data_IF_748497950184
#
_entry.id   IF_748497950184
#
_cell.length_a   1.000
_cell.length_b   1.000
_cell.length_c   1.000
_cell.angle_alpha   90.00
_cell.angle_beta   90.00
_cell.angle_gamma   90.00
#
_symmetry.space_group_name_H-M   'P 1'
#
loop_
_entity.id
_entity.type
_entity.pdbx_description
1 polymer ?
#
# COMPACT_ATOMS: atom_id res chain seq x y z
N UNK A 1 8.76 8.14 29.08
CA UNK A 1 8.34 9.06 27.93
C UNK A 1 6.69 8.80 27.77
N UNK A 2 5.99 9.97 27.52
CA UNK A 2 4.60 10.06 27.44
C UNK A 2 4.19 9.58 25.96
N UNK A 3 3.39 8.70 25.76
CA UNK A 3 2.90 8.19 24.61
C UNK A 3 2.29 9.50 23.79
N UNK A 4 2.85 9.70 22.49
CA UNK A 4 2.52 10.68 21.61
C UNK A 4 0.96 10.53 21.32
N UNK A 5 -0.23 10.74 21.15
CA UNK A 5 -1.12 10.68 21.27
C UNK A 5 -1.81 11.35 19.90
N UNK A 6 -0.38 11.40 19.21
CA UNK A 6 -0.45 12.69 18.02
C UNK A 6 0.22 11.54 16.86
N UNK A 7 0.42 10.91 16.11
CA UNK A 7 1.61 10.66 15.04
C UNK A 7 1.34 11.32 14.01
N UNK A 8 2.58 11.72 13.45
CA UNK A 8 2.58 13.08 12.40
C UNK A 8 3.53 12.66 11.40
N UNK A 9 3.71 11.34 11.11
CA UNK A 9 4.89 10.69 10.50
C UNK A 9 4.56 9.82 9.02
N UNK A 10 5.37 10.41 8.05
CA UNK A 10 4.80 9.33 6.62
C UNK A 10 5.35 7.92 6.86
N UNK A 11 4.20 7.08 6.23
CA UNK A 11 4.46 5.98 6.01
C UNK A 11 5.28 5.57 4.68
N UNK A 12 6.17 5.02 5.16
CA UNK A 12 7.28 4.47 3.75
C UNK A 12 6.41 2.72 3.47
N UNK A 13 5.70 2.59 1.76
CA UNK A 13 5.29 1.61 1.42
C UNK A 13 6.23 0.88 0.85
N UNK A 14 6.01 -0.89 1.09
CA UNK A 14 7.27 -2.06 -0.13
C UNK A 14 5.83 -3.05 -0.36
N UNK A 15 6.47 -2.98 -1.88
CA UNK A 15 5.28 -4.19 -2.14
C UNK A 15 6.65 -5.31 -2.29
N UNK A 16 6.03 -6.52 -2.29
CA UNK A 16 6.64 -8.32 -2.73
C UNK A 16 5.91 -9.24 -3.05
N UNK A 17 6.54 -9.96 -3.66
CA UNK A 17 5.39 -11.34 -4.48
C UNK A 17 5.19 -11.70 -2.84
N UNK A 18 3.65 -12.42 -3.14
CA UNK A 18 2.45 -13.12 -2.22
C UNK A 18 3.22 -14.53 -1.60
N UNK A 19 3.47 -14.04 -0.32
CA UNK A 19 3.71 -15.38 0.62
C UNK A 19 5.34 -14.89 0.62
N UNK A 20 5.93 -14.09 0.43
CA UNK A 20 6.83 -13.67 0.67
C UNK A 20 6.85 -13.35 2.64
N UNK A 21 7.86 -13.86 3.12
CA UNK A 21 7.89 -13.81 4.56
C UNK A 21 7.91 -12.04 5.22
N UNK A 22 7.24 -11.55 5.75
CA UNK A 22 7.12 -10.28 6.24
C UNK A 22 8.44 -10.50 7.31
N UNK A 23 9.32 -9.28 7.03
CA UNK A 23 10.11 -8.60 8.29
C UNK A 23 9.60 -8.28 9.57
N UNK A 24 10.49 -9.13 10.43
CA UNK A 24 10.43 -8.43 11.56
C UNK A 24 10.56 -7.26 12.08
N UNK A 25 9.57 -6.33 13.16
CA UNK A 25 9.57 -4.87 13.21
C UNK A 25 10.49 -4.07 13.10
N UNK A 26 11.57 -5.02 13.92
CA UNK A 26 12.75 -4.56 14.09
C UNK A 26 13.67 -4.51 13.05
N UNK A 27 13.66 -5.13 11.91
CA UNK A 27 14.51 -5.35 10.39
C UNK A 27 13.75 -4.60 9.83
N UNK A 28 15.00 -3.92 8.59
CA UNK A 28 15.00 -2.95 7.67
C UNK A 28 14.47 -4.52 6.65
N UNK A 29 13.47 -4.16 5.77
CA UNK A 29 12.83 -4.78 4.85
C UNK A 29 13.98 -5.03 3.93
N UNK A 30 14.28 -6.06 3.19
CA UNK A 30 15.54 -6.40 2.48
C UNK A 30 14.77 -7.40 1.14
N UNK A 31 15.62 -7.78 0.21
CA UNK A 31 15.99 -8.62 -0.74
C UNK A 31 14.60 -8.27 -1.93
N UNK A 32 13.32 -9.09 -1.66
CA UNK A 32 12.27 -9.11 -2.58
C UNK A 32 11.15 -7.68 -2.58
N UNK A 33 11.60 -7.04 -1.47
CA UNK A 33 11.00 -5.99 -1.09
C UNK A 33 11.13 -4.66 -1.76
N UNK A 34 10.08 -4.37 -2.77
CA UNK A 34 10.92 -3.35 -3.16
C UNK A 34 10.25 -2.05 -2.85
N UNK A 35 10.18 -0.43 -2.78
CA UNK A 35 10.10 -0.02 -1.71
C UNK A 35 9.14 1.22 -3.16
N UNK A 36 8.43 2.24 -2.48
CA UNK A 36 7.25 2.59 -3.57
C UNK A 36 8.10 3.99 -3.49
N UNK A 37 8.49 4.35 -4.54
CA UNK A 37 9.09 6.06 -4.39
C UNK A 37 10.39 5.89 -4.40
N UNK A 38 11.36 6.15 -5.26
CA UNK A 38 12.70 5.96 -5.11
C UNK A 38 13.37 6.32 -4.13
N UNK A 39 12.96 7.71 -3.54
CA UNK A 39 13.47 8.13 -2.23
C UNK A 39 12.13 7.87 -1.09
N UNK A 40 11.27 7.38 -0.99
CA UNK A 40 10.12 7.44 -0.17
C UNK A 40 9.46 9.10 0.16
N UNK A 41 9.62 9.33 1.19
CA UNK A 41 8.35 10.27 1.69
C UNK A 41 8.82 11.37 0.70
N UNK A 42 9.65 11.77 0.35
CA UNK A 42 10.50 13.16 -0.35
C UNK A 42 9.92 13.00 -1.74
N UNK A 43 9.04 11.68 -2.48
CA UNK A 43 8.57 11.70 -3.14
C UNK A 43 6.84 11.64 -3.90
N UNK A 44 6.34 11.49 -2.38
CA UNK A 44 5.09 11.47 -2.27
C UNK A 44 4.52 12.98 -1.78
N UNK A 45 3.05 12.95 -2.46
CA UNK A 45 2.68 14.81 -2.18
C UNK A 45 2.47 14.28 -0.64
N UNK A 46 2.37 16.30 -0.49
CA UNK A 46 1.73 16.29 1.13
C UNK A 46 0.50 15.89 1.90
N UNK A 47 0.16 14.76 0.79
CA UNK A 47 -1.14 14.23 1.86
C UNK A 47 -0.90 12.87 2.10
N UNK A 48 0.46 12.46 1.79
CA UNK A 48 0.98 11.36 2.40
C UNK A 48 0.28 9.35 1.91
N UNK A 49 0.28 9.19 2.77
CA UNK A 49 -0.42 7.39 2.66
C UNK A 49 -1.27 7.47 3.58
N UNK A 50 -2.89 7.32 2.69
CA UNK A 50 -4.05 6.84 3.48
C UNK A 50 -4.42 5.47 3.61
N UNK A 51 -4.72 5.06 4.85
CA UNK A 51 -5.11 3.52 4.71
C UNK A 51 -6.44 3.90 5.49
N UNK A 52 -7.25 3.10 4.87
CA UNK A 52 -8.49 3.46 4.55
C UNK A 52 -9.33 2.40 5.33
N UNK A 53 -9.85 1.92 5.96
CA UNK A 53 -10.70 0.90 6.37
C UNK A 53 -11.81 1.14 6.51
N UNK A 54 -12.80 0.25 5.18
CA UNK A 54 -13.83 0.65 5.04
C UNK A 54 -14.78 -0.39 5.63
N UNK A 55 -16.47 -0.30 5.79
CA UNK A 55 -16.70 -1.66 6.56
C UNK A 55 -18.18 -0.52 5.80
N UNK A 56 -19.31 -1.75 4.83
CA UNK A 56 -20.75 -1.60 4.39
C UNK A 56 -21.31 -2.26 5.29
N UNK A 57 -22.40 -1.73 6.12
CA UNK A 57 -23.19 -2.09 6.97
C UNK A 57 -25.15 -2.48 6.57
N UNK A 58 -25.55 -3.71 6.22
CA UNK A 58 -26.73 -3.92 5.62
C UNK A 58 -27.78 -4.06 7.24
N UNK A 59 -29.09 -2.49 7.20
CA UNK A 59 -29.84 -2.62 8.06
C UNK A 59 -30.84 -3.15 7.92
N UNK A 60 -31.73 -4.46 8.88
CA UNK A 60 -32.41 -4.76 8.83
C UNK A 60 -33.87 -3.95 9.60
N UNK A 61 -34.83 -3.78 9.27
CA UNK A 61 -35.95 -2.70 9.42
C UNK A 61 -37.45 -4.06 9.14
N UNK A 62 -37.82 -4.34 10.26
CA UNK A 62 -39.17 -4.92 10.68
C UNK A 62 -40.00 -4.18 9.90
N UNK A 63 -41.41 -4.41 8.98
CA UNK A 63 -42.52 -3.39 8.76
C UNK A 63 -43.09 -3.13 9.92
N UNK A 64 -43.16 -3.28 10.95
CA UNK A 64 -43.90 -2.72 12.35
C UNK A 64 -42.94 -1.24 12.63
N UNK A 65 -41.85 -0.90 12.20
CA UNK A 65 -40.90 0.24 12.89
C UNK A 65 -39.94 0.74 11.63
N UNK A 66 -39.88 2.31 11.72
CA UNK A 66 -39.41 2.91 11.00
C UNK A 66 -37.08 2.70 11.35
N UNK A 67 -36.99 2.47 12.24
CA UNK A 67 -35.61 2.03 13.16
C UNK A 67 -35.30 0.88 12.52
N UNK A 68 -33.84 0.96 12.18
CA UNK A 68 -33.13 -0.50 11.82
C UNK A 68 -33.55 -1.32 13.74
N UNK A 69 -33.80 -2.52 13.36
CA UNK A 69 -33.48 -3.42 14.60
C UNK A 69 -32.32 -4.05 14.75
N UNK A 70 -31.91 -4.45 13.64
CA UNK A 70 -30.40 -5.14 13.41
C UNK A 70 -29.40 -4.63 12.15
N UNK A 71 -28.56 -4.67 12.31
CA UNK A 71 -27.68 -4.43 11.06
C UNK A 71 -26.26 -5.69 11.27
N UNK A 72 -26.15 -5.80 9.98
CA UNK A 72 -25.32 -6.76 9.35
C UNK A 72 -24.01 -6.03 8.81
N UNK A 73 -23.09 -6.82 8.45
CA UNK A 73 -22.11 -6.34 8.04
C UNK A 73 -22.12 -7.36 6.41
N UNK A 74 -22.22 -6.37 5.54
CA UNK A 74 -21.98 -6.73 4.34
C UNK A 74 -20.69 -6.86 3.70
N UNK A 75 -20.25 -5.90 3.48
CA UNK A 75 -18.47 -6.13 2.95
C UNK A 75 -17.51 -5.37 3.84
N UNK A 76 -16.32 -5.88 3.71
CA UNK A 76 -15.32 -5.39 4.50
C UNK A 76 -13.95 -5.36 3.78
N UNK A 77 -13.60 -3.80 3.40
CA UNK A 77 -12.47 -3.33 2.52
C UNK A 77 -11.13 -2.68 3.43
N UNK A 78 -9.98 -3.27 2.92
CA UNK A 78 -8.88 -2.61 3.24
C UNK A 78 -8.16 -1.90 2.31
N UNK A 79 -7.94 -0.56 2.35
CA UNK A 79 -7.27 0.35 1.21
C UNK A 79 -5.96 0.89 1.47
N UNK A 80 -4.96 0.99 0.79
CA UNK A 80 -3.66 1.91 0.82
C UNK A 80 -4.41 2.66 -0.43
N UNK A 81 -3.79 4.46 -0.19
CA UNK A 81 -3.57 4.96 -1.48
C UNK A 81 -2.89 6.01 -1.25
N UNK A 82 -1.80 6.48 -2.22
CA UNK A 82 -0.91 7.27 -2.22
C UNK A 82 -0.61 8.18 -3.81
N UNK A 83 -0.40 9.33 -4.10
CA UNK A 83 0.21 10.20 -4.87
C UNK A 83 1.46 10.22 -5.26
N UNK A 84 2.24 9.94 -6.16
CA UNK A 84 3.41 9.70 -6.50
C UNK A 84 4.07 10.58 -7.29
N UNK A 85 4.88 11.57 -6.90
CA UNK A 85 4.99 12.48 -8.02
C UNK A 85 6.46 11.84 -8.40
N UNK A 86 7.43 10.63 -8.05
CA UNK A 86 7.99 9.89 -8.80
C UNK A 86 7.26 8.84 -10.22
N UNK A 87 7.58 9.51 -11.52
CA UNK A 87 7.11 9.00 -12.95
C UNK A 87 8.16 8.45 -13.18
N UNK A 88 8.76 7.91 -12.91
CA UNK A 88 9.94 6.99 -13.18
C UNK A 88 9.36 5.99 -13.91
N UNK A 89 9.80 4.88 -15.25
CA UNK A 89 9.41 3.62 -15.68
C UNK A 89 9.04 2.61 -14.75
N UNK A 90 10.20 2.19 -13.91
CA UNK A 90 9.96 1.48 -12.69
C UNK A 90 9.05 1.73 -11.23
N UNK A 91 8.44 3.16 -11.26
CA UNK A 91 7.40 3.24 -10.27
C UNK A 91 5.78 3.25 -11.55
N UNK A 92 5.96 3.45 -12.74
CA UNK A 92 5.00 3.53 -13.62
C UNK A 92 4.66 2.01 -13.81
N UNK A 93 5.73 1.12 -13.45
CA UNK A 93 4.95 -0.33 -13.52
C UNK A 93 4.41 -0.81 -12.42
N UNK A 94 4.22 -0.36 -11.21
CA UNK A 94 3.73 -0.53 -10.19
C UNK A 94 2.76 -0.12 -10.43
N UNK A 95 1.87 0.97 -11.24
CA UNK A 95 0.59 1.36 -11.29
C UNK A 95 0.24 0.56 -12.24
N UNK A 96 0.86 -0.10 -13.40
CA UNK A 96 0.01 -0.78 -14.48
C UNK A 96 1.08 -2.33 -14.33
N UNK A 97 0.46 -2.98 -12.99
CA UNK A 97 0.14 -4.44 -12.67
C UNK A 97 1.42 -4.97 -12.95
N UNK A 98 2.65 -4.81 -12.57
CA UNK A 98 4.30 -4.86 -12.70
C UNK A 98 4.37 -5.69 -14.17
N UNK A 99 3.99 -4.76 -15.33
CA UNK A 99 4.48 -5.11 -16.83
C UNK A 99 5.85 -4.97 -17.14
N UNK A 100 7.10 -5.65 -17.65
CA UNK A 100 8.16 -6.17 -17.93
C UNK A 100 8.57 -5.00 -18.13
N UNK A 101 9.39 -4.22 -17.89
CA UNK A 101 10.54 -3.04 -18.20
C UNK A 101 11.53 -3.57 -19.03
N UNK A 102 11.90 -3.21 -20.43
CA UNK A 102 12.88 -3.50 -21.28
C UNK A 102 13.46 -2.71 -21.55
N UNK A 103 14.90 -2.62 -21.25
CA UNK A 103 15.93 -1.83 -21.40
C UNK A 103 16.94 -2.03 -22.76
N UNK A 104 16.84 -1.54 -23.25
CA UNK A 104 17.38 -0.97 -24.77
C UNK A 104 18.79 -0.32 -24.17
N UNK A 105 20.02 -1.04 -24.70
CA UNK A 105 21.00 0.07 -24.40
C UNK A 105 21.70 0.95 -25.69
N UNK A 106 22.23 2.00 -25.66
CA UNK A 106 22.83 2.95 -26.40
C UNK A 106 23.43 2.14 -27.61
N UNK A 107 23.77 2.64 -28.62
CA UNK A 107 24.59 1.80 -29.55
C UNK A 107 24.88 3.47 -30.33
N UNK A 108 25.92 3.10 -31.27
CA UNK A 108 26.31 4.44 -32.19
C UNK A 108 25.35 5.24 -32.78
N UNK A 109 25.12 6.32 -32.69
CA UNK A 109 24.03 7.18 -33.51
C UNK A 109 22.87 6.40 -32.84
N UNK A 110 22.75 5.88 -31.73
CA UNK A 110 21.27 5.58 -31.59
C UNK A 110 21.04 5.43 -30.43
N UNK A 111 19.79 6.52 -29.42
CA UNK A 111 19.27 6.37 -28.15
C UNK A 111 18.87 4.96 -27.14
N UNK A 112 19.68 4.92 -26.42
CA UNK A 112 19.52 3.70 -25.36
C UNK A 112 17.57 4.44 -25.11
N UNK A 113 16.92 3.18 -24.78
CA UNK A 113 15.35 3.49 -24.13
C UNK A 113 15.16 2.75 -22.83
N UNK A 114 13.89 2.77 -22.20
CA UNK A 114 13.31 2.11 -21.30
C UNK A 114 12.05 1.72 -22.00
N UNK A 115 11.53 0.61 -22.05
CA UNK A 115 10.38 0.30 -22.84
C UNK A 115 9.22 -0.41 -21.57
N UNK A 116 8.18 0.10 -21.51
CA UNK A 116 7.21 -0.38 -21.05
C UNK A 116 5.84 -0.55 -21.44
N UNK A 117 4.86 -2.02 -21.36
CA UNK A 117 3.61 -1.46 -21.87
C UNK A 117 2.55 -1.46 -20.94
N UNK A 118 1.61 -0.25 -21.66
CA UNK A 118 0.35 -0.10 -21.31
C UNK A 118 -0.65 -0.54 -20.93
N UNK A 119 -1.18 -1.60 -21.20
CA UNK A 119 -2.08 -2.75 -20.87
C UNK A 119 -1.87 -3.26 -19.60
N UNK A 120 -3.11 -3.47 -18.84
CA UNK A 120 -2.87 -3.98 -17.88
C UNK A 120 -3.02 -5.68 -17.91
N UNK A 121 -3.24 -6.45 -19.19
CA UNK A 121 -3.64 -7.56 -19.33
C UNK A 121 -4.56 -7.78 -19.00
N UNK A 122 -4.87 -9.54 -18.62
CA UNK A 122 -5.68 -10.08 -18.48
C UNK A 122 -5.64 -10.42 -17.12
N UNK A 123 -4.83 -10.43 -16.62
CA UNK A 123 -4.79 -10.98 -14.97
C UNK A 123 -4.51 -10.14 -14.25
N UNK A 124 -5.00 -9.88 -13.09
CA UNK A 124 -4.66 -8.81 -12.26
C UNK A 124 -3.20 -9.51 -11.21
N UNK A 125 -2.20 -8.73 -10.66
CA UNK A 125 -1.33 -9.68 -10.51
C UNK A 125 -1.91 -8.82 -9.11
N UNK A 126 -1.65 -10.23 -7.96
CA UNK A 126 -1.07 -9.77 -6.49
C UNK A 126 0.12 -9.90 -5.82
N UNK A 127 -0.15 -8.84 -5.07
CA UNK A 127 1.62 -8.62 -4.14
C UNK A 127 1.20 -8.85 -2.44
N UNK A 128 2.49 -8.60 -1.83
CA UNK A 128 2.10 -8.80 -0.18
C UNK A 128 2.27 -7.30 -0.33
N UNK A 129 1.84 -6.41 0.69
CA UNK A 129 2.08 -5.13 0.95
C UNK A 129 2.67 -4.73 2.51
N UNK A 130 3.67 -3.93 2.33
CA UNK A 130 4.28 -3.41 3.77
C UNK A 130 4.13 -2.13 4.37
N UNK A 131 3.16 -1.41 4.93
CA UNK A 131 3.69 -0.32 5.10
C UNK A 131 4.06 0.23 6.51
N UNK A 132 5.22 0.66 6.94
CA UNK A 132 5.99 1.10 8.31
C UNK A 132 6.24 2.38 8.59
N UNK A 133 5.41 2.95 9.71
CA UNK A 133 5.49 4.09 9.95
C UNK A 133 6.11 4.60 11.53
N UNK A 134 5.89 5.62 12.03
CA UNK A 134 6.01 5.34 13.99
C UNK A 134 5.43 4.68 14.69
N UNK A 135 5.51 4.40 15.87
CA UNK A 135 4.76 3.40 16.92
C UNK A 135 3.91 4.71 17.69
N UNK A 136 2.72 4.71 18.13
CA UNK A 136 2.15 5.25 18.89
C UNK A 136 2.42 5.63 20.42
N UNK A 137 3.08 4.27 20.58
CA UNK A 137 3.99 4.41 21.95
C UNK A 137 5.04 4.97 22.35
N UNK A 138 5.83 5.23 21.24
CA UNK A 138 7.28 5.73 20.91
C UNK A 138 7.77 6.07 19.91
N UNK A 139 8.49 7.55 19.52
CA UNK A 139 9.03 7.80 18.62
C UNK A 139 10.31 6.90 18.33
N UNK A 140 10.91 6.22 18.84
CA UNK A 140 11.86 5.42 19.02
C UNK A 140 11.72 3.70 18.37
N UNK A 141 10.00 3.66 18.33
CA UNK A 141 9.13 2.53 18.03
C UNK A 141 8.65 2.29 16.59
N UNK A 142 8.72 1.33 16.05
CA UNK A 142 8.13 1.30 14.98
C UNK A 142 6.45 0.75 14.81
N UNK A 143 6.11 1.15 13.55
CA UNK A 143 4.95 0.31 13.38
C UNK A 143 4.63 -0.07 12.27
N UNK A 144 3.80 -1.13 11.23
CA UNK A 144 3.77 -1.69 10.30
C UNK A 144 2.48 -2.61 10.05
N UNK A 145 1.93 -2.50 9.34
CA UNK A 145 0.88 -2.69 8.41
C UNK A 145 1.56 -3.89 7.25
N UNK A 146 1.15 -4.99 7.73
CA UNK A 146 1.14 -6.09 6.94
C UNK A 146 -0.13 -7.05 5.89
N UNK A 147 0.08 -6.82 5.13
CA UNK A 147 -1.22 -7.37 4.04
C UNK A 147 -0.61 -7.83 3.10
N UNK A 148 -1.11 -9.42 3.68
CA UNK A 148 -0.63 -10.71 2.83
C UNK A 148 -0.81 -10.91 1.75
N UNK A 149 -2.04 -10.13 1.24
CA UNK A 149 -2.70 -10.04 -0.41
C UNK A 149 -3.21 -9.15 -0.57
N UNK A 150 -2.47 -7.83 -1.74
CA UNK A 150 -3.66 -6.94 -2.18
C UNK A 150 -3.49 -6.65 -3.79
N UNK A 151 -4.07 -6.34 -4.50
CA UNK A 151 -4.05 -6.02 -5.95
C UNK A 151 -3.98 -4.56 -6.25
N UNK A 152 -3.24 -4.18 -7.20
CA UNK A 152 -3.28 -2.47 -7.76
C UNK A 152 -4.64 -2.37 -8.46
N UNK A 153 -5.62 -1.44 -7.41
CA UNK A 153 -7.14 -0.95 -8.16
C UNK A 153 -7.24 0.28 -8.65
N UNK A 154 -6.15 1.30 -8.57
CA UNK A 154 -6.20 2.68 -8.56
C UNK A 154 -6.11 2.94 -10.36
N UNK A 155 -6.84 3.94 -10.62
CA UNK A 155 -6.67 4.48 -11.74
C UNK A 155 -5.81 5.47 -12.16
N UNK A 156 -4.63 5.38 -12.44
CA UNK A 156 -3.72 6.40 -12.60
C UNK A 156 -4.07 6.85 -13.88
N UNK A 157 -4.04 8.21 -13.30
CA UNK A 157 -4.07 9.69 -14.05
C UNK A 157 -3.05 10.60 -14.13
N UNK A 158 -2.05 10.63 -14.19
CA UNK A 158 -1.37 11.19 -14.89
C UNK A 158 -1.14 12.28 -15.25
N UNK A 159 -1.27 13.70 -14.80
CA UNK A 159 -1.71 15.07 -15.74
C UNK A 159 -0.16 15.80 -15.20
N UNK A 160 -0.25 16.32 -16.77
CA UNK A 160 1.20 16.92 -16.60
C UNK A 160 0.98 18.23 -17.11
N UNK A 161 1.24 18.72 -15.74
CA UNK A 161 0.81 21.19 -16.27
C UNK A 161 2.40 21.76 -16.26
N UNK A 162 2.13 22.86 -16.62
CA UNK A 162 2.73 23.74 -15.87
C UNK A 162 2.65 24.48 -14.57
N UNK A 163 4.19 24.22 -13.57
CA UNK A 163 4.09 24.34 -12.55
C UNK A 163 3.61 23.86 -11.34
N UNK A 164 3.02 22.44 -11.70
CA UNK A 164 2.25 21.48 -10.46
C UNK A 164 3.01 20.09 -11.05
N UNK A 165 3.58 19.21 -10.15
CA UNK A 165 4.57 17.81 -10.80
C UNK A 165 3.07 17.13 -10.66
N UNK A 166 3.88 16.39 -11.98
CA UNK A 166 2.70 15.04 -11.73
C UNK A 166 2.81 14.28 -11.28
N UNK A 167 1.75 13.58 -10.89
CA UNK A 167 1.20 12.62 -9.22
C UNK A 167 0.59 11.34 -10.31
N UNK A 168 1.16 10.32 -9.67
CA UNK A 168 0.64 8.71 -10.42
C UNK A 168 -0.02 8.13 -9.09
N UNK A 169 -1.18 8.35 -9.03
CA UNK A 169 -2.58 7.79 -7.72
C UNK A 169 -1.99 6.46 -7.90
N UNK A 170 -1.61 5.66 -7.39
CA UNK A 170 -1.67 4.52 -6.43
C UNK A 170 -2.74 3.94 -5.60
N UNK A 171 -2.89 2.95 -6.20
CA UNK A 171 -3.46 2.56 -4.66
C UNK A 171 -3.86 0.56 -4.62
N UNK A 172 -4.15 0.38 -3.71
CA UNK A 172 -3.57 -0.93 -3.23
C UNK A 172 -5.23 -1.44 -2.45
N UNK A 173 -6.07 -2.79 -2.96
CA UNK A 173 -6.88 -3.53 -2.59
C UNK A 173 -6.67 -4.61 -1.69
N UNK A 174 -6.99 -4.91 -0.75
CA UNK A 174 -6.48 -6.31 0.30
C UNK A 174 -7.79 -6.96 -0.38
N UNK A 175 -6.98 -8.25 -0.12
CA UNK A 175 -7.79 -9.46 -0.33
C UNK A 175 -7.66 -10.43 0.55
N UNK A 176 -8.92 -11.12 1.09
CA UNK A 176 -8.98 -12.19 1.84
C UNK A 176 -7.74 -13.23 1.97
N UNK A 177 -7.14 -13.49 2.85
CA UNK A 177 -6.07 -14.50 3.31
C UNK A 177 -6.88 -15.52 3.78
N UNK A 178 -7.26 -16.89 2.93
CA UNK A 178 -7.52 -17.79 3.19
C UNK A 178 -6.78 -18.65 4.35
N UNK A 179 -5.88 -18.63 4.38
CA UNK A 179 -4.70 -19.39 5.03
C UNK A 179 -4.43 -18.47 6.40
N UNK A 180 -4.61 -17.69 6.50
CA UNK A 180 -4.88 -16.77 8.05
C UNK A 180 -5.18 -17.35 9.01
N UNK A 181 -3.68 -17.57 10.29
CA UNK A 181 -4.26 -17.84 11.33
C UNK A 181 -5.31 -17.96 12.11
N UNK A 182 -6.00 -16.86 12.05
CA UNK A 182 -7.27 -16.50 12.69
C UNK A 182 -8.11 -15.48 11.59
N UNK A 183 -9.67 -15.39 12.02
CA UNK A 183 -10.07 -14.85 11.08
C UNK A 183 -10.25 -13.06 11.28
N UNK A 184 -9.38 -13.12 12.10
CA UNK A 184 -9.31 -11.73 12.36
C UNK A 184 -8.02 -11.14 11.83
N UNK A 185 -7.17 -11.50 11.44
CA UNK A 185 -5.73 -11.61 10.83
C UNK A 185 -6.12 -11.78 8.95
N UNK A 186 -7.15 -11.74 8.22
CA UNK A 186 -7.93 -12.52 6.90
C UNK A 186 -6.98 -10.75 6.15
N UNK A 187 -6.95 -10.04 6.85
CA UNK A 187 -6.93 -9.33 5.89
C UNK A 187 -5.38 -8.66 5.98
N UNK A 188 -5.05 -9.26 7.05
CA UNK A 188 -3.22 -9.05 7.40
C UNK A 188 -3.20 -8.56 8.86
N UNK A 189 -2.37 -7.86 9.67
CA UNK A 189 -2.23 -7.52 10.92
C UNK A 189 -1.62 -5.83 10.68
N UNK A 190 -1.37 -5.10 11.98
CA UNK A 190 -1.12 -4.24 12.61
C UNK A 190 -0.16 -3.77 13.47
N UNK A 191 1.06 -4.68 13.43
CA UNK A 191 1.86 -4.06 14.70
C UNK A 191 2.58 -3.21 15.11
N UNK A 192 2.42 -2.71 16.18
CA UNK A 192 3.24 -1.50 16.54
C UNK A 192 3.49 -1.96 17.91
N UNK A 193 5.19 -1.98 17.93
CA UNK A 193 6.20 -1.71 19.06
C UNK A 193 5.88 -0.85 20.31
N UNK A 194 5.25 -1.74 21.33
CA UNK A 194 4.88 -1.01 22.78
C UNK A 194 5.99 -0.77 23.65
N UNK A 195 7.22 -2.17 23.73
CA UNK A 195 8.81 -1.93 24.49
C UNK A 195 9.38 -2.01 23.52
N UNK A 196 10.93 -1.60 23.94
CA UNK A 196 12.15 -2.42 23.28
C UNK A 196 12.48 -3.74 23.95
N UNK A 197 13.39 -3.77 22.84
CA UNK A 197 14.07 -5.74 23.22
C UNK A 197 14.91 -5.73 24.22
N UNK A 198 14.00 -7.39 24.97
CA UNK A 198 14.99 -7.51 26.64
C UNK A 198 16.55 -7.81 25.83
N UNK A 199 17.35 -6.51 26.44
CA UNK A 199 18.62 -7.27 26.19
C UNK A 199 19.19 -8.54 26.72
#
# INVERSE_FOLDING_TARGET
MQPYEIVAAPVTLWLAPVGTTFPLVNAQPAGTWIKVGTQGDKNYSGEGVTVAHSRTFQKARPAGTTGAVKAFLDEENLAFRLILWDISLEQYQLALSSNVLTTVAAGVGTAGYKKLGLSHGHSVKEYALLARGLSPYDEAMVAQYEVPRCYQSGNPEPVYRKGVPAGLALEWDALEDLAAATPDERFGRLIAQHQVPLS
#
